data_IF_461913032231
#
_entry.id   IF_461913032231
#
_cell.length_a   1.000
_cell.length_b   1.000
_cell.length_c   1.000
_cell.angle_alpha   90.00
_cell.angle_beta   90.00
_cell.angle_gamma   90.00
#
_symmetry.space_group_name_H-M   'P 1'
#
loop_
_entity.id
_entity.type
_entity.pdbx_description
1 polymer ?
#
# COMPACT_ATOMS: atom_id res chain seq x y z
N UNK A 1 0.85 -35.31 15.29
CA UNK A 1 0.10 -34.77 13.80
C UNK A 1 -0.62 -33.26 14.01
N UNK A 2 -0.71 -32.07 13.24
CA UNK A 2 -1.31 -31.05 13.46
C UNK A 2 -1.52 -30.68 11.82
N UNK A 3 -3.05 -30.54 11.97
CA UNK A 3 -3.67 -30.73 10.77
C UNK A 3 -3.54 -28.73 10.12
N UNK A 4 -2.33 -28.69 9.06
CA UNK A 4 -2.74 -27.39 8.63
C UNK A 4 -3.40 -27.22 7.75
N UNK A 5 -4.89 -26.80 7.73
CA UNK A 5 -5.95 -26.10 7.42
C UNK A 5 -5.77 -24.37 6.96
N UNK A 6 -4.70 -24.33 5.61
CA UNK A 6 -5.02 -23.22 5.00
C UNK A 6 -5.00 -23.34 3.25
N UNK A 7 -6.28 -23.78 3.08
CA UNK A 7 -6.79 -23.35 1.92
C UNK A 7 -6.83 -21.90 1.68
N UNK A 8 -6.15 -22.16 0.47
CA UNK A 8 -6.55 -20.53 -0.21
C UNK A 8 -7.79 -20.73 -0.65
N UNK A 9 -8.45 -20.10 -0.55
CA UNK A 9 -10.04 -19.55 -1.54
C UNK A 9 -9.23 -18.19 -2.39
N UNK A 10 -8.98 -18.98 -3.86
CA UNK A 10 -8.90 -18.57 -4.86
C UNK A 10 -10.41 -17.82 -5.38
N UNK A 11 -11.25 -16.61 -4.87
CA UNK A 11 -12.20 -16.35 -5.34
C UNK A 11 -12.52 -15.12 -4.67
N UNK A 12 -11.94 -13.91 -4.60
CA UNK A 12 -11.64 -12.48 -4.04
C UNK A 12 -10.95 -11.48 -5.46
N UNK A 13 -11.85 -10.91 -6.40
CA UNK A 13 -11.90 -9.93 -6.81
C UNK A 13 -10.72 -8.94 -7.01
N UNK A 14 -10.11 -8.23 -5.45
CA UNK A 14 -8.98 -7.89 -5.17
C UNK A 14 -8.00 -8.40 -4.12
N UNK A 15 -7.07 -7.30 -3.77
CA UNK A 15 -5.62 -7.82 -3.41
C UNK A 15 -6.01 -7.65 -1.68
N UNK A 16 -5.59 -9.00 -1.44
CA UNK A 16 -5.67 -9.03 0.21
C UNK A 16 -4.11 -9.08 0.63
N UNK A 17 -4.26 -7.56 1.62
CA UNK A 17 -2.78 -7.54 2.17
C UNK A 17 -3.11 -7.73 3.65
N UNK A 18 -2.66 -8.46 4.56
CA UNK A 18 -2.22 -9.27 6.10
C UNK A 18 -1.41 -8.52 6.92
N UNK A 19 -2.01 -7.62 7.34
CA UNK A 19 -1.38 -6.73 8.71
C UNK A 19 -1.38 -7.72 10.04
N UNK A 20 -0.37 -7.85 10.92
CA UNK A 20 0.15 -8.07 12.22
C UNK A 20 -0.86 -7.54 13.55
N UNK A 21 -1.51 -6.49 13.07
CA UNK A 21 -2.56 -5.53 14.12
C UNK A 21 -3.49 -5.09 14.01
N UNK A 22 -4.42 -6.07 14.99
CA UNK A 22 -6.09 -5.77 15.20
C UNK A 22 -6.13 -4.48 14.56
N UNK A 23 -6.01 -3.44 13.69
CA UNK A 23 -6.99 -2.33 13.43
C UNK A 23 -6.93 -2.14 11.95
N UNK A 24 -8.79 -2.62 11.62
CA UNK A 24 -9.07 -2.64 10.87
C UNK A 24 -8.12 -2.88 8.81
N UNK A 25 -8.86 -3.71 8.46
CA UNK A 25 -8.71 -4.00 6.74
C UNK A 25 -9.34 -2.75 6.26
N UNK A 26 -8.35 -1.67 6.02
CA UNK A 26 -9.21 -0.81 4.73
C UNK A 26 -9.25 -1.51 3.79
N UNK A 27 -10.44 -1.46 2.79
CA UNK A 27 -10.65 -2.03 1.87
C UNK A 27 -10.80 -0.85 1.16
N UNK A 28 -9.66 -0.71 0.27
CA UNK A 28 -9.70 0.22 -0.72
C UNK A 28 -10.14 -0.24 -2.39
N UNK A 29 -10.97 0.17 -2.57
CA UNK A 29 -11.73 0.22 -3.93
C UNK A 29 -10.65 0.91 -5.23
N UNK A 30 -10.31 0.28 -6.09
CA UNK A 30 -9.53 0.37 -7.21
C UNK A 30 -9.80 2.06 -7.73
N UNK A 31 -10.77 1.97 -7.16
CA UNK A 31 -11.46 3.56 -8.05
C UNK A 31 -10.86 4.50 -7.22
N UNK A 32 -10.87 4.48 -5.92
CA UNK A 32 -10.37 5.17 -4.83
C UNK A 32 -8.98 5.73 -4.74
N UNK A 33 -7.82 4.76 -5.29
CA UNK A 33 -6.74 4.65 -5.72
C UNK A 33 -6.46 5.26 -6.99
N UNK A 34 -7.03 5.19 -7.67
CA UNK A 34 -6.89 5.54 -8.72
C UNK A 34 -7.71 7.02 -9.05
N UNK A 35 -8.63 7.50 -8.29
CA UNK A 35 -8.90 9.26 -7.94
C UNK A 35 -7.48 9.88 -7.16
N UNK A 36 -6.72 9.05 -6.61
CA UNK A 36 -5.29 9.81 -5.69
C UNK A 36 -4.33 9.68 -7.03
N UNK A 37 -4.51 9.10 -7.67
CA UNK A 37 -3.07 8.92 -8.96
C UNK A 37 -3.16 10.71 -9.70
N UNK A 38 -2.32 11.67 -9.62
CA UNK A 38 -2.31 12.11 -10.56
C UNK A 38 -1.11 12.55 -12.10
N UNK A 39 -1.09 13.28 -13.04
CA UNK A 39 -0.42 12.74 -13.87
C UNK A 39 0.35 14.51 -14.08
N UNK A 40 1.54 14.41 -13.75
CA UNK A 40 2.10 15.53 -13.85
C UNK A 40 3.48 15.19 -14.42
N UNK A 41 3.90 16.01 -15.43
CA UNK A 41 4.96 16.09 -16.78
C UNK A 41 4.69 14.74 -17.29
N UNK A 42 4.05 14.19 -17.33
CA UNK A 42 4.01 12.42 -18.20
C UNK A 42 4.04 11.61 -17.70
N UNK A 43 4.01 11.71 -16.09
CA UNK A 43 4.38 10.98 -14.83
C UNK A 43 3.05 10.86 -13.80
N UNK A 44 3.02 9.19 -13.73
CA UNK A 44 2.08 8.99 -12.67
C UNK A 44 2.63 9.43 -11.17
N UNK A 45 1.81 10.07 -10.14
CA UNK A 45 2.41 10.42 -9.21
C UNK A 45 1.15 10.51 -7.91
N UNK A 46 1.31 9.72 -6.79
CA UNK A 46 0.48 9.87 -5.98
C UNK A 46 1.36 11.09 -4.46
N UNK A 47 0.25 11.20 -3.41
CA UNK A 47 0.60 12.24 -2.78
C UNK A 47 0.75 11.57 -1.76
N UNK A 48 2.01 11.51 -0.80
CA UNK A 48 2.28 11.33 0.47
C UNK A 48 1.49 10.94 1.38
N UNK A 49 0.40 12.09 1.50
CA UNK A 49 -0.37 12.25 2.65
C UNK A 49 -1.94 11.11 1.97
N UNK A 50 -1.76 11.08 0.96
CA UNK A 50 -3.04 9.79 0.22
C UNK A 50 -2.49 8.58 0.93
N UNK A 51 -1.36 8.42 0.13
CA UNK A 51 0.22 6.86 0.33
C UNK A 51 0.03 7.06 1.69
N UNK A 52 -0.40 7.67 2.68
CA UNK A 52 0.35 7.06 3.97
C UNK A 52 -1.63 6.68 4.78
N UNK A 53 -2.11 6.91 4.36
CA UNK A 53 -3.65 6.75 4.58
C UNK A 53 -3.55 5.14 3.81
N UNK A 54 -3.51 4.88 2.83
CA UNK A 54 -3.41 3.37 2.03
C UNK A 54 -2.69 2.52 3.18
N UNK A 55 -1.19 3.17 3.14
CA UNK A 55 -0.70 2.06 3.72
C UNK A 55 -1.15 1.89 5.29
N UNK A 56 -1.60 2.72 6.19
CA UNK A 56 -1.87 2.70 7.27
C UNK A 56 -0.66 3.52 8.48
N UNK A 57 0.13 4.22 7.77
CA UNK A 57 0.94 4.72 8.49
C UNK A 57 1.01 6.56 8.32
N UNK A 58 2.30 6.93 9.24
CA UNK A 58 1.84 8.40 9.30
C UNK A 58 3.31 8.38 7.81
N UNK A 59 2.83 9.75 7.66
CA UNK A 59 4.43 10.12 6.43
C UNK A 59 5.81 10.38 6.71
N UNK A 60 5.78 10.51 8.42
CA UNK A 60 7.20 10.23 8.85
C UNK A 60 8.02 8.82 8.48
N UNK A 61 7.16 7.80 8.39
CA UNK A 61 7.08 6.89 8.25
C UNK A 61 8.08 6.61 7.01
N UNK A 62 6.65 7.32 6.15
CA UNK A 62 7.04 6.81 4.55
C UNK A 62 8.38 7.88 4.36
N UNK A 63 8.69 9.25 4.98
CA UNK A 63 9.67 10.31 4.77
C UNK A 63 11.41 8.82 5.28
N UNK A 64 10.99 8.50 6.35
CA UNK A 64 12.29 7.69 6.77
C UNK A 64 12.45 6.51 5.66
N UNK A 65 11.61 5.52 5.47
CA UNK A 65 11.51 4.51 4.36
C UNK A 65 12.74 4.66 3.05
N UNK A 66 11.84 6.09 2.58
CA UNK A 66 12.51 6.77 1.24
C UNK A 66 13.72 6.82 1.63
N UNK A 67 14.35 7.20 2.72
CA UNK A 67 15.84 7.61 3.56
C UNK A 67 16.82 6.84 3.57
N UNK A 68 16.41 5.68 3.87
CA UNK A 68 16.63 4.09 4.30
C UNK A 68 17.02 3.47 3.28
N UNK A 69 16.38 3.55 1.93
CA UNK A 69 16.06 2.61 1.22
C UNK A 69 16.33 3.71 -0.66
N UNK A 70 17.06 4.87 0.20
CA UNK A 70 17.41 5.73 -1.26
C UNK A 70 17.98 5.19 -2.45
N UNK A 71 18.36 3.85 -2.35
CA UNK A 71 18.93 3.04 -4.02
C UNK A 71 17.97 2.71 -4.47
N UNK A 72 16.82 2.82 -4.32
CA UNK A 72 15.61 2.28 -4.56
C UNK A 72 15.10 3.48 -5.19
N UNK A 73 15.20 4.86 -5.41
CA UNK A 73 14.46 5.56 -5.62
C UNK A 73 15.67 6.19 -7.02
N UNK A 74 14.73 6.64 -8.42
CA UNK A 74 15.72 7.56 -9.35
C UNK A 74 15.96 8.30 -8.55
N UNK A 75 17.52 9.15 -9.40
CA UNK A 75 18.07 9.96 -8.89
C UNK A 75 17.38 11.14 -9.93
N UNK A 76 17.03 12.36 -9.10
CA UNK A 76 16.35 13.42 -9.49
C UNK A 76 16.30 13.65 -11.41
#
# INVERSE_FOLDING_TARGET
MISNKNKWSQNATGFKIMTKSNKDIVFYNSSDIQKKIFTIRNVQVILDSDLSKFYGVETKYLNRAVKRNSDRFPEE
#
